data_IF_688320713807
#
_entry.id   IF_688320713807
#
_cell.length_a   1.000
_cell.length_b   1.000
_cell.length_c   1.000
_cell.angle_alpha   90.00
_cell.angle_beta   90.00
_cell.angle_gamma   90.00
#
_symmetry.space_group_name_H-M   'P 1'
#
loop_
_entity.id
_entity.type
_entity.pdbx_description
1 polymer ?
#
# COMPACT_ATOMS: atom_id res chain seq x y z
N UNK A 1 -17.21 -3.72 1.60
CA UNK A 1 -16.27 -3.42 0.40
C UNK A 1 -15.93 -2.74 0.13
N UNK A 2 -16.78 -1.66 -0.62
CA UNK A 2 -15.77 -0.25 -0.84
C UNK A 2 -15.78 0.93 0.32
N UNK A 3 -16.87 0.53 1.13
CA UNK A 3 -16.70 1.84 2.29
C UNK A 3 -15.41 1.69 3.30
N UNK A 4 -14.73 0.08 3.48
CA UNK A 4 -13.74 0.06 4.04
C UNK A 4 -12.20 0.01 3.67
N UNK A 5 -12.18 0.06 2.23
CA UNK A 5 -11.51 1.12 1.10
C UNK A 5 -11.32 2.19 1.39
N UNK A 6 -12.77 2.99 1.68
CA UNK A 6 -12.40 4.84 1.70
C UNK A 6 -11.85 5.22 3.38
N UNK A 7 -12.33 4.28 4.57
CA UNK A 7 -12.01 4.08 5.44
C UNK A 7 -10.40 3.53 5.66
N UNK A 8 -10.09 2.91 5.25
CA UNK A 8 -8.57 2.69 4.83
C UNK A 8 -7.25 4.05 4.27
N UNK A 9 -8.24 4.58 3.01
CA UNK A 9 -8.18 5.75 2.26
C UNK A 9 -7.22 6.73 3.48
N UNK A 10 -8.65 7.31 4.17
CA UNK A 10 -8.98 8.42 4.59
C UNK A 10 -7.95 8.02 5.80
N UNK A 11 -7.45 6.76 6.81
CA UNK A 11 -7.01 6.07 7.86
C UNK A 11 -4.95 6.97 6.97
N UNK A 12 -4.44 6.19 6.35
CA UNK A 12 -3.55 6.55 5.53
C UNK A 12 -3.37 7.97 5.56
N UNK A 13 -4.35 8.91 5.24
CA UNK A 13 -4.17 10.17 4.63
C UNK A 13 -4.08 10.97 6.01
N UNK A 14 -4.50 10.74 6.54
CA UNK A 14 -4.58 11.25 7.95
C UNK A 14 -3.02 10.78 9.03
N UNK A 15 -2.60 9.74 8.78
CA UNK A 15 -1.16 9.27 9.17
C UNK A 15 -1.11 8.15 8.30
N UNK A 16 0.34 9.23 7.53
CA UNK A 16 0.55 8.12 6.63
C UNK A 16 2.03 7.28 7.21
N UNK A 17 2.15 6.86 8.24
CA UNK A 17 3.10 6.17 8.40
C UNK A 17 2.57 4.81 9.32
N UNK A 18 1.29 4.53 9.11
CA UNK A 18 0.27 3.55 9.60
C UNK A 18 0.66 1.95 8.94
N UNK A 19 0.72 2.15 7.87
CA UNK A 19 1.40 0.55 7.14
C UNK A 19 2.73 0.28 7.33
N UNK A 20 3.09 -1.35 7.51
CA UNK A 20 3.87 -2.07 7.82
C UNK A 20 4.47 -2.04 6.57
N UNK A 21 5.82 -2.44 6.98
CA UNK A 21 7.28 -2.31 5.83
C UNK A 21 7.24 -4.07 5.68
N UNK A 22 7.89 -4.01 3.98
CA UNK A 22 8.02 -5.45 3.57
C UNK A 22 9.46 -5.24 3.28
N UNK A 23 10.24 -5.27 4.03
CA UNK A 23 11.43 -5.77 3.67
C UNK A 23 12.10 -6.68 2.41
N UNK A 24 11.34 -7.77 2.46
CA UNK A 24 11.23 -8.95 1.32
C UNK A 24 10.92 -8.13 -0.48
N UNK A 25 9.78 -7.20 -0.07
CA UNK A 25 9.06 -6.48 -1.00
C UNK A 25 9.54 -5.24 -1.99
N UNK A 26 10.27 -4.51 -0.96
CA UNK A 26 10.20 -2.99 -1.40
C UNK A 26 12.00 -2.47 -0.22
N UNK A 27 12.87 -2.05 -1.48
CA UNK A 27 14.32 -2.05 -0.79
C UNK A 27 14.31 -0.80 0.14
N UNK A 28 14.91 0.02 -0.18
CA UNK A 28 15.01 1.32 0.98
C UNK A 28 13.85 2.24 0.50
N UNK A 29 12.92 1.96 -0.38
CA UNK A 29 11.86 2.69 -0.66
C UNK A 29 10.79 3.27 0.52
N UNK A 30 10.30 4.22 0.22
CA UNK A 30 9.42 4.45 1.80
C UNK A 30 7.88 4.12 1.39
N UNK A 31 7.90 2.75 1.09
CA UNK A 31 6.48 1.94 0.69
C UNK A 31 5.98 1.54 1.70
N UNK A 32 4.91 1.41 1.91
CA UNK A 32 4.39 1.16 3.22
C UNK A 32 3.06 0.46 2.92
N UNK A 33 2.48 -0.73 3.44
CA UNK A 33 1.79 -1.77 3.24
C UNK A 33 0.43 -1.99 4.05
N UNK A 34 -0.92 -1.90 3.73
CA UNK A 34 -1.89 -1.52 4.63
C UNK A 34 -3.01 -2.81 4.20
N UNK A 35 -3.19 -3.66 5.14
CA UNK A 35 -4.50 -4.69 4.68
C UNK A 35 -6.03 -4.28 4.66
N UNK A 36 -6.37 -4.32 3.37
CA UNK A 36 -8.22 -4.65 4.04
C UNK A 36 -8.62 -5.70 3.42
N UNK A 37 -9.11 -6.62 4.51
CA UNK A 37 -9.73 -8.09 4.00
C UNK A 37 -8.75 -8.64 3.18
N UNK A 38 -8.80 -9.18 2.24
CA UNK A 38 -8.08 -10.24 1.40
C UNK A 38 -7.12 -9.44 0.52
N UNK A 39 -7.03 -8.10 0.80
CA UNK A 39 -6.73 -7.13 -0.13
C UNK A 39 -5.22 -6.49 0.58
N UNK A 40 -4.33 -6.11 -0.44
CA UNK A 40 -3.34 -4.99 0.41
C UNK A 40 -2.75 -3.96 -0.37
N UNK A 41 -3.47 -2.58 -0.15
CA UNK A 41 -2.36 -1.42 -0.70
C UNK A 41 -1.20 -1.43 -0.35
N UNK A 42 -0.70 -1.06 -1.34
CA UNK A 42 0.63 -0.57 -1.12
C UNK A 42 0.30 0.85 -1.57
N UNK A 43 0.97 1.87 -0.61
CA UNK A 43 1.67 3.49 -0.86
C UNK A 43 2.79 3.98 -0.55
N UNK A 44 3.06 4.79 -0.92
CA UNK A 44 4.10 5.60 -0.72
C UNK A 44 3.94 6.86 0.06
N UNK A 45 4.79 6.39 1.47
CA UNK A 45 4.05 7.13 2.79
C UNK A 45 4.92 8.82 2.22
N UNK A 46 5.81 8.67 2.03
CA UNK A 46 6.35 9.94 1.96
C UNK A 46 5.70 11.63 0.78
N UNK A 47 5.07 10.56 -0.27
CA UNK A 47 4.69 11.26 -1.15
C UNK A 47 3.61 12.15 -0.37
N UNK A 48 3.46 13.66 -1.35
CA UNK A 48 2.71 14.88 -0.76
C UNK A 48 1.67 15.42 -2.32
N UNK A 49 -0.09 14.79 -2.11
CA UNK A 49 -0.04 13.97 -1.02
C UNK A 49 0.80 12.26 -1.16
N UNK A 50 -0.07 11.59 -0.05
CA UNK A 50 0.31 10.06 -0.03
C UNK A 50 -0.69 9.50 -1.40
N UNK A 51 0.44 8.62 -1.74
CA UNK A 51 0.13 7.78 -3.71
C UNK A 51 -0.03 6.98 -3.27
N UNK A 52 -1.46 6.29 -3.49
CA UNK A 52 -1.81 4.53 -3.46
C UNK A 52 -1.01 4.23 -4.84
N UNK A 53 -0.52 3.04 -4.66
CA UNK A 53 0.57 2.53 -6.13
C UNK A 53 -0.13 1.67 -6.24
N UNK A 54 -0.50 0.78 -5.24
CA UNK A 54 -1.86 -0.58 -5.66
C UNK A 54 -2.05 -0.97 -4.94
N UNK A 55 -3.93 -1.96 -5.33
CA UNK A 55 -4.23 -3.15 -4.81
C UNK A 55 -4.38 -4.23 -5.05
N UNK A 56 -3.98 -5.19 -4.51
CA UNK A 56 -3.47 -6.68 -4.71
C UNK A 56 -4.12 -7.55 -3.42
N UNK A 57 -4.58 -8.38 -4.21
CA UNK A 57 -5.36 -9.39 -3.33
C UNK A 57 -4.25 -10.18 -2.65
N UNK A 58 -3.99 -10.85 -1.48
CA UNK A 58 -3.21 -11.38 -0.99
C UNK A 58 -2.51 -12.41 -1.45
N UNK A 59 -3.00 -13.24 -1.76
CA UNK A 59 -3.05 -14.82 -3.05
C UNK A 59 -2.31 -14.38 -3.86
N UNK A 60 -2.06 -13.62 -4.30
CA UNK A 60 -1.73 -13.22 -5.85
C UNK A 60 -0.04 -13.19 -5.31
N UNK A 61 1.17 -13.12 -6.28
CA UNK A 61 2.55 -12.15 -6.32
C UNK A 61 2.30 -10.97 -6.27
N UNK A 62 2.23 -10.13 -5.07
CA UNK A 62 2.48 -9.15 -4.27
C UNK A 62 4.28 -8.57 -5.04
N UNK A 63 4.97 -9.07 -4.99
CA UNK A 63 6.12 -8.57 -5.53
C UNK A 63 5.70 -8.43 -6.96
N UNK A 64 5.34 -9.23 -7.53
CA UNK A 64 5.15 -9.18 -9.23
C UNK A 64 4.43 -7.52 -9.72
N UNK A 65 3.17 -7.77 -8.57
CA UNK A 65 2.51 -6.53 -8.77
C UNK A 65 2.95 -5.57 -8.43
N UNK A 66 4.00 -4.87 -8.16
CA UNK A 66 4.75 -3.81 -7.66
C UNK A 66 5.91 -3.47 -8.92
N UNK A 67 6.44 -4.70 -9.13
CA UNK A 67 7.87 -4.62 -10.46
C UNK A 67 7.04 -3.61 -11.74
N UNK A 68 6.25 -4.09 -11.92
CA UNK A 68 5.16 -3.48 -13.15
C UNK A 68 4.73 -1.60 -12.79
N UNK A 69 5.30 -1.31 -11.71
CA UNK A 69 4.64 -0.20 -11.66
C UNK A 69 6.49 0.80 -11.22
N UNK A 70 5.71 1.74 -12.29
CA UNK A 70 7.09 2.22 -12.18
C UNK A 70 7.48 3.29 -10.94
N UNK A 71 7.65 2.80 -10.16
CA UNK A 71 7.40 3.58 -8.68
C UNK A 71 9.63 3.16 -8.16
#
# INVERSE_FOLDING_TARGET
MLVEFVEAFRSIARNPGIGHKRQDLVEDRPILFWPVRDYLIAYHADAKPVQIITIVHGSRDVPAALRFRHI
#
